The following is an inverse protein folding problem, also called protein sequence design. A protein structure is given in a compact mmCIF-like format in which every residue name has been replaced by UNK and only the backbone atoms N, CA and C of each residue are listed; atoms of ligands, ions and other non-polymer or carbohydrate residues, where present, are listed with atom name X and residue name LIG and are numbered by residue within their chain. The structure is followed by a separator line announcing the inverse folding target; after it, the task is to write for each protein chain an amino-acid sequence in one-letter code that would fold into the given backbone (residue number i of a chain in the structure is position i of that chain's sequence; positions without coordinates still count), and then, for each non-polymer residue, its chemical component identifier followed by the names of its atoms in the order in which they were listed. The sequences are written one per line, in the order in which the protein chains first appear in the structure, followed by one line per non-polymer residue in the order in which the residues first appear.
data_IF_585788913270
#
_entry.id   IF_585788913270
#
_cell.length_a   1.000
_cell.length_b   1.000
_cell.length_c   1.000
_cell.angle_alpha   90.00
_cell.angle_beta   90.00
_cell.angle_gamma   90.00
#
_symmetry.space_group_name_H-M   'P 1'
#
loop_
_entity.id
_entity.type
_entity.pdbx_description
1 polymer ?
#
# COMPACT_ATOMS: atom_id res chain seq x y z
N UNK A 1 -8.14 26.11 26.79
CA UNK A 1 -8.46 26.44 25.47
C UNK A 1 -9.61 25.42 24.72
N UNK A 2 -10.43 26.19 24.02
CA UNK A 2 -11.55 25.73 23.87
C UNK A 2 -11.11 24.13 22.38
N UNK A 3 -12.00 23.70 23.14
CA UNK A 3 -12.11 22.30 22.50
C UNK A 3 -13.56 22.59 21.28
N UNK A 4 -12.45 22.66 19.89
CA UNK A 4 -12.92 22.84 18.79
C UNK A 4 -13.68 21.47 18.56
N UNK A 5 -14.83 20.73 18.78
CA UNK A 5 -14.99 19.25 17.99
C UNK A 5 -14.44 19.35 16.59
N UNK A 6 -13.88 18.67 16.17
CA UNK A 6 -13.32 18.50 14.98
C UNK A 6 -14.66 17.65 14.06
N UNK A 7 -15.57 18.62 13.78
CA UNK A 7 -16.69 17.91 12.75
C UNK A 7 -16.37 18.21 11.23
N UNK A 8 -16.24 17.02 10.35
CA UNK A 8 -16.00 17.21 9.07
C UNK A 8 -17.26 16.78 8.04
N UNK A 9 -17.29 17.79 7.43
CA UNK A 9 -18.12 17.66 6.49
C UNK A 9 -18.00 16.98 5.00
N UNK A 10 -18.81 16.25 4.34
CA UNK A 10 -18.39 15.33 3.49
C UNK A 10 -19.54 15.68 2.04
N UNK A 11 -19.40 15.92 0.71
CA UNK A 11 -20.17 16.01 -0.38
C UNK A 11 -20.35 14.46 -0.56
N UNK A 12 -21.42 13.57 -1.07
CA UNK A 12 -21.34 12.11 -1.24
C UNK A 12 -22.62 12.16 -2.12
N UNK A 13 -23.18 10.90 -2.44
CA UNK A 13 -24.60 10.47 -3.17
C UNK A 13 -25.39 9.22 -2.37
N UNK A 14 -26.66 9.27 -2.31
CA UNK A 14 -27.20 8.17 -1.90
C UNK A 14 -27.37 6.82 -2.87
N UNK A 15 -27.88 6.09 -2.73
CA UNK A 15 -28.41 5.01 -3.75
C UNK A 15 -28.79 5.01 -4.89
N UNK A 16 -29.53 6.48 -5.24
CA UNK A 16 -30.06 6.72 -6.14
C UNK A 16 -29.32 7.96 -7.10
N UNK A 17 -27.47 8.10 -6.33
CA UNK A 17 -27.12 9.05 -6.92
C UNK A 17 -27.60 10.68 -6.87
N UNK A 18 -28.50 10.64 -5.61
CA UNK A 18 -28.60 12.37 -5.32
C UNK A 18 -27.77 12.73 -4.23
N UNK A 19 -27.74 14.27 -4.46
CA UNK A 19 -26.36 14.49 -3.83
C UNK A 19 -26.93 14.16 -2.09
N UNK A 20 -26.03 13.92 -1.21
CA UNK A 20 -25.59 13.74 0.00
C UNK A 20 -24.78 14.32 0.89
N UNK A 21 -25.35 15.38 1.54
CA UNK A 21 -24.39 16.02 2.49
C UNK A 21 -24.41 15.54 4.32
N UNK A 22 -22.98 14.80 4.77
CA UNK A 22 -22.94 14.26 5.96
C UNK A 22 -22.04 14.89 6.65
N UNK A 23 -22.62 14.97 7.91
CA UNK A 23 -21.23 15.40 9.47
C UNK A 23 -20.78 14.06 9.59
N UNK A 24 -19.68 14.06 9.71
CA UNK A 24 -18.86 13.32 10.63
C UNK A 24 -18.16 13.86 11.59
N UNK A 25 -18.62 13.46 12.83
CA UNK A 25 -18.07 13.61 14.35
C UNK A 25 -17.07 12.74 14.97
N UNK A 26 -15.98 13.11 15.48
CA UNK A 26 -15.43 12.52 16.77
C UNK A 26 -15.88 11.74 17.64
N UNK A 27 -15.72 10.79 17.95
CA UNK A 27 -16.54 10.19 19.13
C UNK A 27 -15.73 10.60 20.45
N UNK A 28 -17.26 11.29 21.14
CA UNK A 28 -16.81 11.73 22.73
C UNK A 28 -16.11 10.44 23.41
N UNK A 29 -15.54 11.14 24.76
CA UNK A 29 -15.66 9.89 25.56
C UNK A 29 -16.70 8.71 26.25
N UNK A 30 -17.59 9.36 26.02
CA UNK A 30 -18.94 8.42 26.79
C UNK A 30 -19.37 7.15 25.50
N UNK A 31 -19.43 8.09 24.18
CA UNK A 31 -19.42 7.02 23.17
C UNK A 31 -18.70 5.90 22.51
N UNK A 32 -16.93 6.39 23.31
CA UNK A 32 -15.84 5.72 23.32
C UNK A 32 -16.20 4.11 24.51
N UNK A 33 -16.48 5.10 25.64
CA UNK A 33 -16.85 3.64 26.40
C UNK A 33 -17.61 2.93 26.23
N UNK A 34 -18.88 3.14 25.64
CA UNK A 34 -19.66 2.29 24.73
C UNK A 34 -19.13 1.51 24.07
N UNK A 35 -18.35 1.89 23.00
CA UNK A 35 -17.83 0.92 22.21
C UNK A 35 -16.90 0.47 21.83
N UNK A 36 -16.06 0.69 23.34
CA UNK A 36 -15.31 -0.35 24.04
C UNK A 36 -16.25 -1.64 24.60
N UNK A 37 -17.17 -1.35 25.20
CA UNK A 37 -17.91 -2.49 26.08
C UNK A 37 -18.75 -3.44 24.73
N UNK A 38 -18.72 -2.95 23.47
CA UNK A 38 -19.20 -3.85 22.02
C UNK A 38 -18.14 -4.66 21.63
N UNK A 39 -16.94 -4.33 21.60
CA UNK A 39 -15.98 -4.74 21.60
C UNK A 39 -15.96 -6.07 22.66
N UNK A 40 -16.40 -5.67 23.97
CA UNK A 40 -15.56 -6.88 24.83
C UNK A 40 -16.69 -7.65 24.70
N UNK A 41 -17.81 -7.26 24.05
CA UNK A 41 -18.87 -8.57 24.55
C UNK A 41 -18.96 -9.30 23.23
N UNK A 42 -18.28 -9.09 22.15
CA UNK A 42 -18.24 -9.53 20.86
C UNK A 42 -16.99 -10.46 21.06
N UNK A 43 -16.15 -10.13 21.51
CA UNK A 43 -14.61 -10.88 21.87
C UNK A 43 -15.11 -12.00 22.61
N UNK A 44 -15.71 -11.69 23.99
CA UNK A 44 -16.37 -12.89 24.60
C UNK A 44 -17.07 -14.15 23.69
N UNK A 45 -18.14 -13.57 22.55
CA UNK A 45 -18.80 -14.37 21.89
C UNK A 45 -18.16 -15.02 21.46
N UNK A 46 -17.16 -14.80 20.65
CA UNK A 46 -16.16 -15.26 19.60
C UNK A 46 -15.25 -16.38 20.35
N UNK A 47 -15.20 -15.80 21.77
CA UNK A 47 -14.07 -17.09 22.49
C UNK A 47 -15.01 -18.17 22.70
N UNK A 48 -16.19 -18.09 23.17
CA UNK A 48 -17.09 -18.74 23.62
C UNK A 48 -17.67 -20.09 21.90
N UNK A 49 -17.69 -19.09 20.51
CA UNK A 49 -18.00 -20.09 19.48
C UNK A 49 -16.34 -20.56 19.37
N UNK A 50 -15.45 -20.34 19.76
CA UNK A 50 -13.94 -20.81 19.35
C UNK A 50 -14.19 -22.28 20.05
N UNK A 51 -14.59 -22.05 21.38
CA UNK A 51 -14.41 -22.94 22.59
C UNK A 51 -15.32 -24.12 22.13
N UNK A 52 -16.19 -23.82 21.75
CA UNK A 52 -17.81 -24.47 21.97
C UNK A 52 -18.28 -25.31 20.59
N UNK A 53 -17.38 -24.47 19.31
CA UNK A 53 -17.63 -25.28 18.29
C UNK A 53 -17.07 -26.03 17.54
N UNK A 54 -17.13 -26.67 16.19
CA UNK A 54 -16.33 -27.16 15.05
C UNK A 54 -15.39 -25.99 14.14
N UNK A 55 -15.66 -24.51 14.78
CA UNK A 55 -14.90 -23.29 13.93
C UNK A 55 -14.09 -22.91 14.95
N UNK A 56 -12.37 -23.44 14.20
CA UNK A 56 -11.34 -22.36 15.66
C UNK A 56 -11.27 -21.24 14.88
N UNK A 57 -11.63 -20.50 15.75
CA UNK A 57 -11.30 -18.78 15.99
C UNK A 57 -9.72 -18.87 16.58
N UNK A 58 -8.94 -17.74 15.67
CA UNK A 58 -7.69 -17.51 16.63
C UNK A 58 -7.63 -16.69 17.46
N UNK A 59 -6.88 -16.21 18.26
CA UNK A 59 -6.65 -15.33 18.98
C UNK A 59 -5.09 -14.27 18.60
N UNK A 60 -4.99 -13.20 18.44
CA UNK A 60 -3.35 -13.05 17.79
C UNK A 60 -2.37 -13.60 18.09
N UNK A 61 -2.29 -13.71 19.23
CA UNK A 61 -1.47 -14.75 19.76
C UNK A 61 -1.33 -16.33 19.75
N UNK A 62 -3.05 -16.82 19.28
CA UNK A 62 -2.63 -18.42 19.36
C UNK A 62 -2.42 -18.37 17.40
N UNK A 63 -3.03 -17.32 17.03
CA UNK A 63 -2.41 -17.08 15.01
C UNK A 63 -1.20 -17.04 15.39
N UNK A 64 -0.24 -16.32 16.24
CA UNK A 64 1.03 -16.32 16.20
C UNK A 64 1.95 -17.81 16.01
N UNK A 65 1.47 -18.39 16.74
CA UNK A 65 2.06 -20.11 17.30
C UNK A 65 1.54 -20.59 15.62
N UNK A 66 0.39 -20.86 15.23
CA UNK A 66 -0.45 -21.45 14.46
C UNK A 66 0.63 -21.33 12.71
N UNK A 67 0.88 -19.93 12.39
CA UNK A 67 1.46 -19.48 11.75
C UNK A 67 3.14 -19.84 11.68
N UNK A 68 3.59 -19.71 12.54
CA UNK A 68 5.00 -20.17 12.88
C UNK A 68 5.00 -22.03 12.65
N UNK A 69 4.53 -22.66 13.27
CA UNK A 69 4.27 -23.93 12.89
C UNK A 69 3.93 -24.36 11.41
N UNK A 70 2.99 -23.25 10.49
CA UNK A 70 3.31 -23.69 9.21
C UNK A 70 3.91 -22.85 8.20
N UNK A 71 4.88 -22.18 9.13
CA UNK A 71 5.81 -21.97 8.06
C UNK A 71 6.18 -20.33 7.82
N UNK A 72 4.41 -20.03 7.56
CA UNK A 72 3.85 -18.83 7.08
C UNK A 72 4.68 -17.58 7.63
N UNK A 73 4.68 -17.40 8.72
CA UNK A 73 5.45 -16.30 9.37
C UNK A 73 5.83 -16.90 10.55
N UNK A 74 7.57 -16.75 11.11
CA UNK A 74 8.10 -17.31 11.76
C UNK A 74 8.65 -16.27 12.95
N UNK A 75 9.20 -17.12 14.00
CA UNK A 75 10.31 -16.16 14.59
C UNK A 75 11.53 -15.13 13.87
N UNK A 76 11.56 -16.15 12.77
CA UNK A 76 12.54 -14.70 12.20
C UNK A 76 11.93 -13.74 11.57
N UNK A 77 10.99 -13.85 10.84
CA UNK A 77 10.25 -13.38 9.96
C UNK A 77 9.61 -11.95 11.57
N UNK A 78 9.21 -12.07 12.60
CA UNK A 78 8.90 -11.33 13.94
C UNK A 78 9.84 -10.92 13.99
N UNK A 79 11.04 -11.38 14.00
CA UNK A 79 12.66 -10.57 14.45
C UNK A 79 13.24 -9.48 13.54
N UNK A 80 13.10 -9.99 12.56
CA UNK A 80 13.52 -9.15 11.55
C UNK A 80 12.11 -7.71 11.28
N UNK A 81 11.05 -7.78 11.66
CA UNK A 81 9.90 -6.51 11.90
C UNK A 81 10.25 -6.11 12.69
N UNK A 82 10.71 -6.20 14.18
CA UNK A 82 11.03 -5.53 15.29
C UNK A 82 12.31 -4.89 14.96
N UNK A 83 13.23 -5.61 14.35
CA UNK A 83 14.54 -5.12 14.44
C UNK A 83 14.40 -3.66 13.34
N UNK A 84 13.84 -4.05 12.03
CA UNK A 84 13.89 -3.15 11.13
C UNK A 84 12.89 -1.86 11.64
N UNK A 85 11.94 -2.15 12.51
CA UNK A 85 11.61 -0.36 12.99
C UNK A 85 12.46 0.32 14.25
N UNK A 86 13.20 -0.46 14.79
CA UNK A 86 14.36 -0.38 16.04
C UNK A 86 15.15 0.45 15.21
N UNK A 87 15.63 -0.16 14.08
CA UNK A 87 16.94 0.56 13.05
C UNK A 87 16.29 1.95 12.32
N UNK A 88 15.09 1.67 11.92
CA UNK A 88 13.99 3.03 11.52
C UNK A 88 14.32 4.17 12.86
N UNK A 89 14.05 3.77 13.63
CA UNK A 89 13.93 4.67 14.79
C UNK A 89 15.19 4.94 15.12
N UNK A 90 16.44 4.58 15.05
CA UNK A 90 17.41 5.28 15.05
C UNK A 90 18.30 5.89 14.01
N UNK A 91 17.75 5.59 13.13
CA UNK A 91 18.18 6.22 11.87
C UNK A 91 17.42 7.54 12.00
N UNK A 92 16.24 8.22 12.44
CA UNK A 92 15.17 8.86 12.20
C UNK A 92 16.08 10.24 13.29
N UNK A 93 16.69 9.32 14.24
CA UNK A 93 17.43 9.93 15.48
C UNK A 93 18.39 10.56 15.16
N UNK A 94 19.33 9.88 13.88
CA UNK A 94 20.56 10.49 13.71
C UNK A 94 19.94 11.55 12.24
N UNK A 95 19.23 11.26 11.93
CA UNK A 95 18.60 12.71 10.84
C UNK A 95 18.42 13.73 11.72
N UNK A 96 17.76 13.73 12.27
CA UNK A 96 16.92 14.62 13.46
C UNK A 96 18.09 15.46 13.75
N UNK A 97 19.16 14.44 14.90
CA UNK A 97 20.24 15.19 15.44
C UNK A 97 20.90 16.00 14.63
N UNK A 98 21.35 15.19 13.36
CA UNK A 98 22.50 15.93 12.67
C UNK A 98 23.70 16.00 13.22
N UNK A 99 25.10 17.01 12.70
CA UNK A 99 26.26 16.47 12.86
C UNK A 99 27.03 15.49 11.89
N UNK A 100 26.11 15.10 11.03
CA UNK A 100 27.17 14.26 10.16
C UNK A 100 27.19 14.76 8.85
N UNK A 101 28.16 14.12 7.60
CA UNK A 101 28.38 14.81 6.84
C UNK A 101 26.59 14.26 6.00
N UNK A 102 26.48 15.43 4.98
CA UNK A 102 25.30 15.16 3.68
C UNK A 102 25.25 14.28 2.91
N UNK A 103 26.29 13.91 2.45
CA UNK A 103 26.62 12.12 1.87
C UNK A 103 26.39 10.74 2.88
N UNK A 104 26.69 10.95 3.97
CA UNK A 104 26.09 10.22 4.67
C UNK A 104 24.98 9.97 5.23
N UNK A 105 24.42 11.14 5.77
CA UNK A 105 22.98 11.52 6.02
C UNK A 105 21.72 10.70 4.55
N UNK A 106 22.37 11.37 3.51
CA UNK A 106 21.54 10.97 2.36
C UNK A 106 21.59 9.46 1.95
N UNK A 107 22.71 8.72 2.23
CA UNK A 107 22.86 7.27 2.42
C UNK A 107 21.71 6.96 3.77
N UNK A 108 21.26 6.89 4.68
CA UNK A 108 20.56 6.84 5.42
C UNK A 108 19.42 7.01 5.69
N UNK A 109 19.16 8.09 4.95
CA UNK A 109 17.56 8.52 4.01
C UNK A 109 17.33 7.58 3.47
N UNK A 110 18.05 7.16 2.27
CA UNK A 110 17.80 6.14 1.05
C UNK A 110 17.71 4.57 1.60
N UNK A 111 18.78 4.04 2.85
CA UNK A 111 18.21 3.14 3.45
C UNK A 111 17.22 3.03 4.44
N UNK A 112 16.80 4.10 4.77
CA UNK A 112 15.08 3.89 5.27
C UNK A 112 14.21 3.86 4.61
N UNK A 113 14.06 4.41 3.35
CA UNK A 113 13.04 3.87 2.45
C UNK A 113 13.34 2.47 1.41
N UNK A 114 14.37 1.80 1.30
CA UNK A 114 14.40 0.45 1.72
C UNK A 114 14.38 -0.43 2.83
N UNK A 115 14.42 0.44 4.09
CA UNK A 115 13.89 -0.50 4.93
C UNK A 115 12.21 -0.69 5.30
N UNK A 116 11.87 0.77 4.93
CA UNK A 116 10.10 1.13 5.03
C UNK A 116 9.72 -0.01 3.59
N UNK A 117 10.34 0.12 2.39
CA UNK A 117 9.84 -1.37 1.54
C UNK A 117 9.90 -2.81 2.08
N UNK A 118 11.03 -3.06 3.07
CA UNK A 118 10.65 -4.50 3.39
C UNK A 118 9.94 -4.54 4.08
N UNK A 119 9.95 -3.47 5.43
CA UNK A 119 8.31 -3.93 6.39
C UNK A 119 7.07 -4.02 5.82
N UNK A 120 6.75 -3.10 4.65
CA UNK A 120 5.42 -3.08 3.99
C UNK A 120 5.11 -4.58 3.24
N UNK A 121 6.17 -5.25 2.87
CA UNK A 121 6.32 -6.83 2.12
C UNK A 121 6.09 -7.41 3.56
N UNK A 122 6.56 -7.35 4.52
CA UNK A 122 6.25 -8.02 5.63
C UNK A 122 5.06 -7.85 6.36
N UNK A 123 4.53 -6.63 6.38
CA UNK A 123 3.27 -6.33 6.99
C UNK A 123 1.88 -6.87 5.84
N UNK A 124 2.44 -6.74 4.79
CA UNK A 124 1.65 -7.08 3.79
C UNK A 124 1.24 -8.74 3.96
N UNK A 125 2.24 -9.72 4.03
CA UNK A 125 2.39 -10.98 4.42
C UNK A 125 1.22 -11.29 5.75
N UNK A 126 1.42 -10.67 6.43
CA UNK A 126 0.85 -10.97 7.96
C UNK A 126 -0.73 -9.84 7.57
N UNK A 127 -0.86 -9.12 7.62
CA UNK A 127 -1.97 -8.71 7.38
C UNK A 127 -3.48 -9.24 7.34
N UNK A 128 -3.42 -9.98 5.81
CA UNK A 128 -4.83 -10.78 5.73
C UNK A 128 -4.75 -11.72 7.19
N UNK A 129 -3.96 -12.15 7.45
CA UNK A 129 -4.21 -13.25 9.20
C UNK A 129 -4.46 -12.25 10.05
N UNK A 130 -4.03 -11.12 10.70
CA UNK A 130 -3.82 -10.61 11.72
C UNK A 130 -5.66 -9.90 11.41
N UNK A 131 -6.75 -9.57 10.44
CA UNK A 131 -7.41 -9.86 10.08
C UNK A 131 -8.74 -10.43 10.52
N UNK A 132 -8.06 -11.80 10.63
CA UNK A 132 -9.55 -13.10 11.17
C UNK A 132 -8.98 -13.63 12.43
N UNK A 133 -8.67 -12.26 13.28
CA UNK A 133 -8.19 -12.61 15.04
C UNK A 133 -9.42 -12.27 15.36
N UNK A 134 -9.94 -13.24 16.27
CA UNK A 134 -11.41 -12.84 17.46
C UNK A 134 -10.75 -11.29 17.63
N UNK A 135 -9.64 -10.78 18.22
CA UNK A 135 -9.39 -8.91 18.43
C UNK A 135 -9.67 -8.33 17.36
N UNK A 136 -9.18 -8.71 16.03
CA UNK A 136 -9.58 -7.58 14.71
C UNK A 136 -11.47 -7.82 14.48
N UNK A 137 -11.65 -8.87 14.04
CA UNK A 137 -13.31 -8.59 14.16
C UNK A 137 -13.94 -7.99 15.07
N UNK A 138 -13.33 -8.39 16.72
CA UNK A 138 -14.52 -7.19 17.77
C UNK A 138 -14.08 -6.01 17.26
N UNK A 139 -12.62 -6.19 17.15
CA UNK A 139 -12.59 -4.18 16.27
C UNK A 139 -13.16 -3.36 15.41
N UNK A 140 -13.41 -4.36 14.50
CA UNK A 140 -14.11 -4.15 12.99
C UNK A 140 -15.58 -3.99 13.75
N UNK A 141 -16.01 -4.99 14.86
CA UNK A 141 -17.88 -4.65 15.00
C UNK A 141 -17.79 -3.38 15.86
N UNK A 142 -16.47 -3.34 16.51
CA UNK A 142 -16.44 -1.71 17.17
C UNK A 142 -16.62 -0.66 16.44
N UNK A 143 -16.19 -0.81 15.11
CA UNK A 143 -16.40 0.36 14.66
C UNK A 143 -17.35 0.96 13.73
N UNK A 144 -17.96 0.04 13.41
CA UNK A 144 -19.31 -0.55 12.94
C UNK A 144 -20.56 0.46 14.11
N UNK A 145 -20.05 -0.04 15.15
CA UNK A 145 -20.88 0.66 16.34
C UNK A 145 -20.53 2.02 16.05
N UNK A 146 -19.32 2.64 16.25
CA UNK A 146 -18.82 4.11 15.76
C UNK A 146 -19.86 4.74 14.89
N UNK A 147 -19.56 3.91 13.72
CA UNK A 147 -20.20 4.56 12.27
C UNK A 147 -21.90 5.41 12.63
N UNK A 148 -22.30 4.21 13.68
CA UNK A 148 -23.83 4.51 14.18
C UNK A 148 -24.08 5.92 15.02
N UNK A 149 -22.79 5.82 15.82
CA UNK A 149 -22.99 7.38 16.31
C UNK A 149 -22.15 8.39 15.79
N UNK A 150 -22.06 8.74 15.23
CA UNK A 150 -20.53 9.36 14.73
C UNK A 150 -20.94 10.43 13.50
N UNK A 151 -21.70 9.51 12.10
CA UNK A 151 -22.35 9.75 11.06
C UNK A 151 -23.50 10.25 10.74
N UNK A 152 -24.29 11.52 10.60
CA UNK A 152 -25.55 12.25 10.59
C UNK A 152 -25.67 12.88 9.20
N UNK A 153 -27.09 12.99 8.84
CA UNK A 153 -27.06 13.61 7.62
C UNK A 153 -27.33 15.24 7.74
N UNK A 154 -26.29 16.34 7.18
CA UNK A 154 -26.17 17.28 7.99
C UNK A 154 -27.48 18.13 7.83
N UNK A 155 -28.40 18.12 6.71
CA UNK A 155 -29.26 18.64 7.08
C UNK A 155 -30.36 18.41 8.11
N UNK A 156 -30.64 17.39 8.15
CA UNK A 156 -31.95 16.73 9.32
C UNK A 156 -30.97 16.59 10.71
N UNK A 157 -29.27 16.57 10.51
CA UNK A 157 -29.15 15.48 12.21
C UNK A 157 -29.47 14.47 12.23
N UNK A 158 -30.07 13.61 11.57
CA UNK A 158 -30.58 12.45 11.66
C UNK A 158 -29.26 11.59 11.06
N UNK A 159 -28.93 10.38 12.26
CA UNK A 159 -28.01 9.30 11.59
C UNK A 159 -28.09 8.70 10.46
N UNK A 160 -27.00 8.53 9.64
CA UNK A 160 -26.93 7.81 8.50
C UNK A 160 -27.22 6.38 8.78
N UNK A 161 -26.89 6.08 9.89
CA UNK A 161 -26.88 4.47 9.94
C UNK A 161 -27.79 4.51 11.83
N UNK A 162 -28.64 3.75 11.75
CA UNK A 162 -29.72 2.98 12.16
C UNK A 162 -29.20 2.49 13.87
N UNK A 163 -28.48 1.08 13.49
CA UNK A 163 -27.80 0.34 13.76
C UNK A 163 -26.48 -0.26 12.84
N UNK A 164 -26.16 -1.50 13.61
CA UNK A 164 -24.85 -2.09 13.22
C UNK A 164 -25.23 -3.02 11.42
N UNK A 165 -26.71 -3.31 11.84
CA UNK A 165 -27.20 -4.37 10.69
C UNK A 165 -27.31 -3.29 9.52
N UNK A 166 -28.56 -2.50 9.86
CA UNK A 166 -28.12 -1.09 8.50
C UNK A 166 -27.11 -0.98 8.06
N UNK A 167 -26.14 -0.73 8.48
CA UNK A 167 -24.70 -0.18 8.07
C UNK A 167 -24.28 -1.23 7.05
N UNK A 168 -24.06 -2.79 7.51
CA UNK A 168 -23.75 -3.90 6.44
C UNK A 168 -24.95 -4.22 5.38
N UNK A 169 -26.13 -3.80 5.94
CA UNK A 169 -27.10 -3.22 4.38
C UNK A 169 -26.69 -3.02 3.08
N UNK A 170 -25.87 -1.49 3.82
CA UNK A 170 -25.82 -0.02 3.27
C UNK A 170 -23.85 -0.35 2.52
N UNK A 171 -22.98 -1.07 3.43
CA UNK A 171 -21.49 -0.61 3.31
C UNK A 171 -21.28 -0.62 1.89
N UNK A 172 -21.68 -0.83 0.73
CA UNK A 172 -21.37 -0.81 -0.16
C UNK A 172 -21.70 0.48 -1.16
N UNK A 173 -22.29 0.98 -0.42
CA UNK A 173 -23.00 2.57 -1.27
C UNK A 173 -22.05 3.31 -0.86
N UNK A 174 -22.13 4.66 -1.96
CA UNK A 174 -20.85 5.09 -1.69
C UNK A 174 -20.79 6.16 -0.57
N UNK A 175 -21.99 6.61 -0.18
CA UNK A 175 -22.44 7.38 1.18
C UNK A 175 -21.79 6.46 2.52
N UNK A 176 -21.64 4.82 2.57
CA UNK A 176 -20.92 4.59 3.42
C UNK A 176 -19.57 4.45 3.46
N UNK A 177 -19.41 3.85 2.25
CA UNK A 177 -17.67 4.21 2.00
C UNK A 177 -17.04 5.08 2.19
N UNK A 178 -17.55 6.13 1.37
CA UNK A 178 -16.91 7.86 1.79
C UNK A 178 -17.13 7.95 3.44
N UNK A 179 -18.08 7.93 4.18
CA UNK A 179 -17.89 8.02 4.93
C UNK A 179 -17.33 7.16 5.53
N UNK A 180 -17.32 6.24 6.16
CA UNK A 180 -16.60 5.02 6.68
C UNK A 180 -14.64 5.09 6.34
N UNK A 181 -14.47 5.83 5.41
CA UNK A 181 -13.11 5.94 4.92
C UNK A 181 -12.98 6.83 5.76
N UNK A 182 -13.73 8.25 5.69
CA UNK A 182 -13.50 9.68 6.41
C UNK A 182 -13.47 9.42 7.98
N UNK A 183 -14.65 8.85 8.46
CA UNK A 183 -14.38 8.57 10.18
C UNK A 183 -12.89 7.35 10.20
N UNK A 184 -12.80 6.59 9.54
CA UNK A 184 -11.42 5.92 9.79
C UNK A 184 -10.09 6.92 9.87
N UNK A 185 -10.40 7.75 8.89
CA UNK A 185 -8.82 8.99 8.59
C UNK A 185 -8.89 9.48 10.14
N UNK A 186 -9.80 10.10 10.55
CA UNK A 186 -10.27 10.57 12.27
C UNK A 186 -9.55 10.06 13.24
N UNK A 187 -9.91 8.85 13.02
CA UNK A 187 -10.01 8.25 14.54
C UNK A 187 -8.53 7.50 14.41
N UNK A 188 -7.87 6.81 13.29
CA UNK A 188 -7.08 5.84 12.65
C UNK A 188 -5.69 6.72 12.25
N UNK A 189 -5.70 7.93 11.96
CA UNK A 189 -4.99 8.66 11.74
C UNK A 189 -4.34 8.43 10.26
N UNK A 190 -5.41 7.78 9.57
CA UNK A 190 -4.49 7.21 7.91
C UNK A 190 -4.82 9.04 7.13
N UNK A 191 -3.68 9.77 7.23
CA UNK A 191 -2.99 10.64 6.49
C UNK A 191 -2.38 9.74 5.02
N UNK A 192 -3.37 10.48 4.09
CA UNK A 192 -3.26 10.91 2.55
C UNK A 192 -1.76 10.68 2.23
N UNK A 193 -1.19 11.87 3.14
CA UNK A 193 0.07 12.50 3.24
C UNK A 193 1.40 11.37 3.85
N UNK A 194 0.64 10.38 4.31
CA UNK A 194 1.66 9.48 5.37
C UNK A 194 3.16 9.53 4.70
N UNK A 195 3.36 9.25 4.04
CA UNK A 195 4.74 8.93 3.55
C UNK A 195 5.70 10.43 2.85
N UNK A 196 5.13 11.43 2.73
CA UNK A 196 5.08 12.47 2.72
C UNK A 196 6.07 13.32 3.97
N UNK A 197 5.54 12.87 5.00
CA UNK A 197 5.85 13.22 6.21
C UNK A 197 6.43 12.30 7.15
N UNK A 198 7.43 11.35 6.60
CA UNK A 198 8.51 10.60 6.95
C UNK A 198 9.66 11.01 6.95
N UNK A 199 10.65 11.07 7.95
CA UNK A 199 11.73 11.89 8.22
C UNK A 199 12.23 12.28 7.16
N UNK A 200 12.68 10.63 6.94
CA UNK A 200 14.00 10.56 5.36
C UNK A 200 13.42 11.41 3.99
N UNK A 201 12.24 11.61 3.82
CA UNK A 201 11.72 11.83 2.28
C UNK A 201 11.11 13.95 2.90
N UNK A 202 11.26 13.90 4.06
CA UNK A 202 11.11 15.60 4.45
C UNK A 202 12.56 15.80 4.52
N UNK A 203 13.77 14.85 4.89
CA UNK A 203 15.31 15.06 5.01
C UNK A 203 15.59 15.36 3.33
N UNK A 204 15.29 14.22 2.33
CA UNK A 204 15.14 14.37 0.81
C UNK A 204 15.14 15.69 0.25
N UNK A 205 14.06 16.02 0.75
CA UNK A 205 12.98 16.84 -0.51
C UNK A 205 13.75 18.35 0.50
N UNK A 206 14.23 18.23 1.78
CA UNK A 206 14.91 19.82 2.09
C UNK A 206 16.61 19.84 1.88
N UNK A 207 16.76 18.54 1.52
CA UNK A 207 18.14 18.56 0.62
C UNK A 207 18.19 18.92 -0.66
N UNK A 208 17.33 18.74 -1.46
CA UNK A 208 17.00 19.00 -2.63
C UNK A 208 17.70 17.34 -3.60
N UNK A 209 17.17 16.65 -2.92
CA UNK A 209 17.46 14.86 -3.80
C UNK A 209 16.35 14.26 -3.87
N UNK A 210 15.37 14.98 -3.58
CA UNK A 210 13.87 14.83 -4.16
C UNK A 210 13.18 15.70 -4.39
N UNK A 211 12.43 15.64 -5.27
CA UNK A 211 11.53 16.82 -5.84
C UNK A 211 9.94 17.02 -4.70
N UNK A 212 9.26 17.80 -4.98
CA UNK A 212 7.72 17.76 -4.15
C UNK A 212 6.86 16.65 -4.20
N UNK A 213 7.37 16.12 -4.84
CA UNK A 213 6.39 14.57 -5.54
C UNK A 213 7.01 13.61 -4.76
N UNK A 214 8.36 13.86 -3.48
CA UNK A 214 9.16 12.49 -3.06
C UNK A 214 10.32 11.63 -4.54
N UNK A 215 10.15 12.10 -5.49
CA UNK A 215 11.04 11.42 -6.29
C UNK A 215 12.62 12.04 -6.29
N UNK A 216 13.58 10.80 -6.32
CA UNK A 216 14.72 11.43 -6.39
C UNK A 216 15.42 12.16 -7.44
N UNK A 217 16.19 13.24 -7.52
CA UNK A 217 16.33 13.40 -8.27
C UNK A 217 17.92 13.93 -8.07
N UNK A 218 19.09 14.31 -9.74
CA UNK A 218 20.22 14.59 -9.77
C UNK A 218 20.43 15.74 -9.05
N UNK A 219 22.46 16.13 -9.00
CA UNK A 219 22.22 17.89 -9.12
C UNK A 219 22.02 18.94 -10.23
N UNK A 220 21.78 18.09 -11.30
CA UNK A 220 20.50 18.49 -12.96
C UNK A 220 19.40 18.33 -12.65
N UNK A 221 18.60 17.92 -11.30
CA UNK A 221 17.17 17.97 -11.08
C UNK A 221 16.42 16.53 -12.25
N UNK A 222 17.15 16.38 -12.51
CA UNK A 222 16.33 14.90 -13.56
C UNK A 222 16.45 13.47 -12.54
N UNK A 223 15.18 12.92 -13.01
CA UNK A 223 15.11 11.71 -12.31
C UNK A 223 15.48 10.95 -12.53
N UNK A 224 15.98 10.26 -11.45
CA UNK A 224 17.13 8.65 -11.18
C UNK A 224 16.42 7.83 -9.96
N UNK A 225 17.04 6.59 -10.20
CA UNK A 225 16.49 5.77 -9.40
C UNK A 225 16.97 5.88 -7.96
N UNK A 226 17.01 4.85 -7.25
CA UNK A 226 17.97 4.47 -6.21
C UNK A 226 19.28 4.17 -6.04
N UNK A 227 19.37 3.83 -7.57
CA UNK A 227 21.14 3.99 -8.21
C UNK A 227 21.72 4.72 -8.49
N UNK A 228 20.62 5.89 -8.95
CA UNK A 228 21.49 7.13 -9.43
C UNK A 228 21.17 6.75 -10.70
N UNK A 229 20.32 6.07 -11.79
CA UNK A 229 20.08 5.96 -13.16
C UNK A 229 19.55 7.04 -13.45
N UNK A 230 19.57 7.51 -14.36
CA UNK A 230 18.13 8.34 -15.12
C UNK A 230 16.98 7.69 -15.55
N UNK A 231 15.51 7.98 -15.00
CA UNK A 231 14.44 7.65 -15.49
C UNK A 231 13.47 8.59 -15.78
N UNK A 232 12.31 8.22 -16.70
CA UNK A 232 11.49 9.23 -16.98
C UNK A 232 10.06 9.64 -15.99
N UNK A 233 9.30 9.86 -16.12
CA UNK A 233 8.16 10.26 -15.13
C UNK A 233 7.29 9.08 -15.09
N UNK A 234 7.43 7.56 -15.77
CA UNK A 234 6.87 6.51 -15.84
C UNK A 234 7.79 5.73 -15.06
N UNK A 235 8.54 6.61 -14.36
CA UNK A 235 9.71 5.27 -14.37
C UNK A 235 10.56 4.50 -14.93
N UNK A 236 10.64 4.47 -16.12
CA UNK A 236 11.47 3.85 -17.13
C UNK A 236 13.12 4.34 -17.12
N UNK A 237 13.74 3.66 -17.46
CA UNK A 237 15.59 4.02 -17.89
C UNK A 237 15.55 5.00 -19.01
N UNK A 238 16.06 5.72 -18.58
CA UNK A 238 16.72 7.11 -20.34
C UNK A 238 17.93 6.58 -20.00
N UNK A 239 18.49 7.67 -21.20
CA UNK A 239 19.72 8.04 -21.63
C UNK A 239 20.04 9.76 -21.04
N UNK A 240 21.47 10.17 -21.46
CA UNK A 240 20.92 11.22 -21.30
C UNK A 240 20.54 12.28 -22.09
N UNK A 241 19.94 12.23 -23.62
CA UNK A 241 19.61 12.39 -24.11
C UNK A 241 17.36 12.01 -23.86
N UNK A 242 17.35 11.25 -22.98
CA UNK A 242 15.78 10.98 -22.80
C UNK A 242 15.55 9.86 -23.70
N UNK A 243 15.76 8.93 -24.21
CA UNK A 243 15.69 8.02 -25.09
C UNK A 243 15.87 7.06 -24.15
N UNK A 244 14.69 6.09 -24.33
CA UNK A 244 14.19 4.56 -23.32
C UNK A 244 15.75 4.17 -23.54
N UNK A 245 16.24 3.25 -22.27
CA UNK A 245 17.16 1.60 -22.65
C UNK A 245 16.34 1.41 -21.89
N UNK A 246 17.48 0.05 -21.69
CA UNK A 246 17.33 -1.26 -20.82
C UNK A 246 18.12 -0.63 -19.00
N UNK A 247 18.23 -1.53 -18.36
CA UNK A 247 18.60 -1.47 -17.06
C UNK A 247 20.03 -1.62 -16.90
N UNK A 248 20.79 -1.93 -18.43
CA UNK A 248 22.16 -1.65 -18.56
C UNK A 248 22.67 -0.42 -19.65
N UNK A 249 21.86 0.53 -19.93
CA UNK A 249 21.59 1.56 -20.79
C UNK A 249 21.61 0.93 -22.82
N UNK A 250 21.18 -0.01 -22.97
CA UNK A 250 20.98 -0.43 -24.27
C UNK A 250 19.74 -0.02 -24.70
N UNK A 251 19.86 0.56 -25.97
CA UNK A 251 18.63 1.27 -26.67
C UNK A 251 17.46 0.63 -26.78
N UNK A 252 16.17 1.00 -26.35
CA UNK A 252 14.92 0.25 -26.44
C UNK A 252 13.34 1.20 -27.34
N UNK A 253 12.54 0.46 -27.80
CA UNK A 253 11.48 1.09 -27.95
C UNK A 253 10.35 1.10 -26.69
N UNK A 254 9.07 1.53 -27.02
CA UNK A 254 7.96 2.04 -26.00
C UNK A 254 7.61 0.17 -25.38
N UNK A 255 8.03 -0.73 -26.24
CA UNK A 255 7.34 -2.31 -26.30
C UNK A 255 8.62 -2.59 -25.39
N UNK A 256 9.90 -2.19 -25.18
CA UNK A 256 10.65 -2.75 -25.09
C UNK A 256 11.57 -3.69 -25.78
N UNK A 257 11.22 -3.29 -26.87
CA UNK A 257 12.63 -4.23 -27.76
C UNK A 257 13.84 -3.25 -28.09
N UNK A 258 14.83 -3.98 -28.69
CA UNK A 258 16.15 -3.41 -28.89
C UNK A 258 15.96 -2.77 -30.31
N UNK A 259 16.32 -1.55 -29.91
CA UNK A 259 16.25 -0.33 -30.96
C UNK A 259 17.79 -0.75 -31.87
N UNK A 260 17.59 -1.66 -32.71
CA UNK A 260 19.11 -1.74 -33.88
C UNK A 260 19.16 -1.35 -34.93
N UNK A 261 19.82 -0.33 -34.60
CA UNK A 261 19.91 0.77 -35.63
C UNK A 261 20.83 0.25 -37.45
N UNK A 262 21.05 -1.16 -37.16
CA UNK A 262 21.90 -1.74 -38.93
C UNK A 262 22.04 -3.49 -37.96
N UNK A 263 20.78 -3.61 -38.74
CA UNK A 263 21.06 -5.36 -38.71
C UNK A 263 21.88 -5.68 -39.38
N UNK A 264 23.08 -6.45 -39.16
CA UNK A 264 23.92 -7.18 -40.41
C UNK A 264 23.48 -8.84 -41.04
N UNK A 265 23.41 -8.93 -42.08
CA UNK A 265 22.92 -10.61 -42.28
C UNK A 265 23.55 -11.65 -41.21
N UNK A 266 22.88 -12.82 -40.91
CA UNK A 266 23.73 -13.79 -40.34
C UNK A 266 24.81 -14.42 -41.47
N UNK A 267 26.18 -14.53 -40.89
CA UNK A 267 27.01 -15.17 -41.83
C UNK A 267 27.25 -16.96 -41.98
N UNK A 268 27.31 -17.58 -42.51
CA UNK A 268 27.83 -18.69 -42.81
C UNK A 268 29.26 -19.30 -41.85
N UNK A 269 29.99 -19.84 -41.69
CA UNK A 269 31.23 -20.82 -40.82
C UNK A 269 32.18 -19.98 -41.29
N UNK A 270 31.95 -19.64 -42.88
CA UNK A 270 33.02 -19.13 -43.76
C UNK A 270 33.28 -17.56 -43.40
N UNK A 271 32.03 -17.11 -42.83
CA UNK A 271 31.91 -15.61 -43.28
C UNK A 271 30.93 -15.13 -44.21
N UNK A 272 30.52 -15.84 -45.32
CA UNK A 272 29.85 -15.79 -46.33
C UNK A 272 27.93 -15.28 -45.59
N UNK A 273 27.85 -14.19 -45.76
CA UNK A 273 26.01 -13.35 -45.72
C UNK A 273 25.16 -15.07 -46.21
N UNK A 274 24.29 -15.67 -45.13
CA UNK A 274 22.89 -16.50 -45.68
C UNK A 274 22.24 -15.32 -45.42
N UNK A 275 21.06 -15.82 -46.92
CA UNK A 275 20.18 -15.17 -47.22
C UNK A 275 19.41 -16.03 -46.92
N UNK A 276 18.10 -15.72 -45.97
CA UNK A 276 16.84 -16.94 -45.69
C UNK A 276 16.29 -17.40 -47.06
N UNK A 277 16.19 -18.16 -47.91
CA UNK A 277 15.60 -18.46 -48.85
C UNK A 277 14.11 -18.99 -48.36
N UNK A 278 13.10 -18.95 -48.66
CA UNK A 278 11.96 -18.86 -48.14
C UNK A 278 11.79 -20.24 -49.33
N UNK A 279 11.90 -21.50 -49.16
CA UNK A 279 11.74 -22.53 -50.15
C UNK A 279 10.08 -22.70 -49.13
N UNK A 280 8.91 -22.22 -49.69
CA UNK A 280 7.78 -22.93 -49.98
C UNK A 280 7.85 -24.35 -49.59
N UNK A 281 7.35 -24.88 -48.03
CA UNK A 281 7.30 -26.21 -48.17
C UNK A 281 5.78 -26.84 -49.35
N UNK A 282 6.42 -27.60 -50.46
CA UNK A 282 5.20 -27.89 -51.12
C UNK A 282 4.58 -29.29 -50.47
N UNK A 283 3.31 -28.81 -50.25
CA UNK A 283 2.09 -29.86 -49.70
C UNK A 283 2.21 -30.95 -50.53
N UNK A 284 2.87 -32.13 -50.08
CA UNK A 284 2.38 -33.59 -50.59
C UNK A 284 1.09 -33.79 -50.36
N UNK A 285 0.00 -33.91 -51.57
CA UNK A 285 -1.14 -34.05 -51.47
C UNK A 285 -1.01 -35.78 -50.67
N UNK A 286 -1.28 -36.28 -50.18
CA UNK A 286 -1.83 -37.81 -49.89
C UNK A 286 -2.55 -37.95 -50.82
N UNK A 287 -2.51 -39.37 -51.69
CA UNK A 287 -3.65 -39.93 -52.57
C UNK A 287 -3.98 -41.09 -51.47
N UNK A 288 -4.92 -40.40 -51.01
CA UNK A 288 -6.07 -41.75 -50.21
C UNK A 288 -6.27 -42.87 -52.09
N UNK A 289 -5.96 -43.96 -51.80
CA UNK A 289 -6.49 -45.14 -52.81
C UNK A 289 -7.41 -45.87 -51.92
N UNK A 290 -8.68 -45.46 -52.74
CA UNK A 290 -9.96 -46.22 -52.53
C UNK A 290 -9.30 -47.96 -52.41
#
# INVERSE_FOLDING_TARGET
MSSKSEKTIINTVDEDGKKLHLTIKMPGHKVLQEAQMVYNVELTSLIKQSVSGNKQLFSKQQLERHLNELGVWTEVDAKRFLQLQIELRESELKLKQGGIPVSEAKIIALTMKAKRAVLLVLYGQRSQFDAITMEAIADNHKFKFLLTKCIVVEETNVPLFTSINDYETKQNEKSAIDAATTLAGLIYGYDENTEAKLVENQWLEQFEFADNKGRLVDDNKRLIDSEGKLINEDGRFVDEKGSLVDNIGRPIDEDGNFVVKKTKPFTDDNGNPITKTTKKRKSVKSKVKK
#
